data_IF_134959956063
#
_entry.id   IF_134959956063
#
_cell.length_a   1.000
_cell.length_b   1.000
_cell.length_c   1.000
_cell.angle_alpha   90.00
_cell.angle_beta   90.00
_cell.angle_gamma   90.00
#
_symmetry.space_group_name_H-M   'P 1'
#
loop_
_entity.id
_entity.type
_entity.pdbx_description
1 polymer ?
#
# COMPACT_ATOMS: atom_id res chain seq x y z
N UNK A 1 5.32 -3.68 7.39
CA UNK A 1 4.78 -3.47 6.14
C UNK A 1 5.22 -4.44 4.93
N UNK A 2 4.76 -5.97 4.60
CA UNK A 2 5.18 -6.22 2.94
C UNK A 2 4.69 -5.49 2.24
N UNK A 3 5.01 -4.98 1.21
CA UNK A 3 4.59 -4.39 -0.44
C UNK A 3 4.78 -5.50 -1.50
N UNK A 4 4.09 -6.72 -1.51
CA UNK A 4 4.61 -7.25 -2.65
C UNK A 4 4.29 -6.96 -3.96
N UNK A 5 4.22 -7.12 -5.03
CA UNK A 5 3.95 -7.02 -6.23
C UNK A 5 4.12 -7.72 -7.09
N UNK A 6 2.77 -8.21 -7.75
CA UNK A 6 2.26 -9.25 -8.63
C UNK A 6 3.08 -9.37 -9.63
N UNK A 7 4.01 -10.63 -10.30
CA UNK A 7 4.15 -10.26 -11.79
C UNK A 7 3.30 -11.31 -12.35
N UNK A 8 2.45 -10.00 -13.35
CA UNK A 8 1.67 -11.30 -14.15
C UNK A 8 2.34 -11.71 -15.27
N UNK A 9 3.13 -12.91 -15.17
CA UNK A 9 3.80 -13.88 -16.65
C UNK A 9 2.50 -14.95 -17.05
N UNK A 10 1.90 -14.68 -17.90
CA UNK A 10 1.09 -15.80 -18.52
C UNK A 10 -0.25 -15.89 -17.43
N UNK A 11 -0.58 -17.15 -17.43
CA UNK A 11 -2.37 -17.22 -16.91
C UNK A 11 -2.59 -17.62 -15.36
N UNK A 12 -1.43 -17.25 -14.56
CA UNK A 12 -1.63 -17.22 -13.64
C UNK A 12 -1.03 -15.80 -12.54
N UNK A 13 -1.58 -15.26 -11.68
CA UNK A 13 -0.48 -14.68 -10.25
C UNK A 13 0.48 -15.19 -9.67
N UNK A 14 1.63 -15.05 -10.01
CA UNK A 14 3.04 -15.92 -9.18
C UNK A 14 3.13 -14.57 -8.20
N UNK A 15 2.84 -15.03 -6.72
CA UNK A 15 3.73 -14.19 -6.03
C UNK A 15 4.89 -15.43 -5.61
N UNK A 16 5.99 -15.11 -5.86
CA UNK A 16 7.03 -15.23 -5.38
C UNK A 16 7.27 -14.96 -4.11
N UNK A 17 7.51 -16.06 -2.83
CA UNK A 17 8.03 -15.34 -1.33
C UNK A 17 9.29 -14.66 -1.49
N UNK A 18 9.63 -13.57 -1.25
CA UNK A 18 10.86 -12.97 -1.32
C UNK A 18 10.79 -11.83 -2.55
N UNK A 19 10.02 -11.89 -3.38
CA UNK A 19 10.20 -10.43 -4.19
C UNK A 19 8.63 -9.55 -3.89
N UNK A 20 9.18 -8.52 -2.57
CA UNK A 20 8.59 -7.58 -2.36
C UNK A 20 9.13 -6.07 -2.86
N UNK A 21 8.67 -5.04 -3.39
CA UNK A 21 9.30 -3.62 -4.17
C UNK A 21 9.27 -3.31 -2.29
N UNK A 22 8.98 -3.30 -1.41
CA UNK A 22 9.27 -3.40 -0.01
C UNK A 22 8.98 -3.88 1.02
N UNK A 23 9.43 -4.12 2.03
CA UNK A 23 8.96 -5.15 3.13
C UNK A 23 9.42 -4.25 4.53
N UNK A 24 8.39 -3.44 4.88
CA UNK A 24 8.63 -2.09 5.86
C UNK A 24 8.36 -2.55 7.18
N UNK A 25 8.82 -2.11 8.02
CA UNK A 25 8.29 -2.38 9.34
C UNK A 25 8.16 -0.98 10.16
N UNK A 26 7.49 -0.64 11.46
CA UNK A 26 7.13 0.77 11.68
C UNK A 26 8.52 1.68 12.08
N UNK A 27 9.53 1.50 11.77
CA UNK A 27 10.44 2.31 11.99
C UNK A 27 10.73 2.74 10.72
N UNK A 28 10.98 1.79 10.00
CA UNK A 28 11.08 2.27 8.51
C UNK A 28 10.30 3.02 7.64
N UNK A 29 8.95 2.76 7.92
CA UNK A 29 7.79 3.58 7.35
C UNK A 29 8.03 5.40 8.43
N UNK A 30 8.23 4.89 9.44
CA UNK A 30 8.22 6.57 10.14
C UNK A 30 9.50 7.43 9.57
N UNK A 31 10.56 6.53 9.08
CA UNK A 31 11.56 7.26 8.40
C UNK A 31 11.26 7.92 7.25
N UNK A 32 10.04 6.80 6.29
CA UNK A 32 9.52 7.51 5.04
C UNK A 32 8.75 8.88 5.67
N UNK A 33 8.01 8.73 6.22
CA UNK A 33 7.06 9.90 6.77
C UNK A 33 8.28 11.01 6.92
N UNK A 34 9.22 11.31 8.25
CA UNK A 34 10.33 11.99 7.91
C UNK A 34 10.70 12.81 6.97
N UNK A 35 10.93 12.31 5.75
CA UNK A 35 11.50 12.43 4.94
C UNK A 35 10.50 14.11 4.06
N UNK A 36 9.54 13.98 3.64
CA UNK A 36 8.31 14.46 3.74
C UNK A 36 8.50 15.78 4.49
N UNK A 37 9.20 15.85 5.59
CA UNK A 37 9.61 17.12 6.52
C UNK A 37 10.55 17.76 6.08
N UNK A 38 11.31 17.29 4.78
CA UNK A 38 12.84 17.81 4.49
C UNK A 38 12.90 18.49 3.40
N UNK A 39 13.44 19.56 3.48
CA UNK A 39 13.78 20.39 2.44
C UNK A 39 14.35 19.51 0.91
N UNK A 40 14.39 18.24 0.60
CA UNK A 40 15.26 17.69 -0.04
C UNK A 40 14.10 16.54 -0.81
N UNK A 41 12.75 16.88 0.06
CA UNK A 41 11.62 16.09 -0.78
C UNK A 41 11.08 16.62 -2.19
N UNK A 42 11.65 16.61 -2.98
CA UNK A 42 11.45 16.68 -4.26
C UNK A 42 10.68 16.05 -5.27
N UNK A 43 9.92 14.76 -4.74
CA UNK A 43 8.99 14.29 -5.34
C UNK A 43 7.25 14.24 -5.07
N UNK A 44 7.65 15.20 -3.97
CA UNK A 44 6.00 15.73 -3.21
C UNK A 44 6.50 17.42 -3.09
N UNK A 45 7.25 18.11 -4.39
CA UNK A 45 7.12 19.51 -4.43
C UNK A 45 6.97 19.41 -5.94
N UNK A 46 5.58 20.52 -6.56
CA UNK A 46 4.79 20.68 -5.59
C UNK A 46 3.86 19.17 -4.68
N UNK A 47 3.42 19.66 -3.94
CA UNK A 47 2.81 18.36 -2.96
C UNK A 47 0.89 17.54 -4.11
N UNK A 48 1.26 16.61 -4.19
CA UNK A 48 0.66 15.50 -4.97
C UNK A 48 -1.14 15.42 -3.77
N UNK A 49 -2.46 15.86 -4.91
CA UNK A 49 -3.33 15.54 -4.42
C UNK A 49 -3.63 13.89 -4.19
N UNK A 50 -4.13 13.10 -3.25
CA UNK A 50 -4.16 11.94 -3.15
C UNK A 50 -5.78 11.68 -2.86
N UNK A 51 -6.41 10.05 -3.45
CA UNK A 51 -7.36 10.02 -2.98
C UNK A 51 -7.49 8.41 -3.42
N UNK A 52 -8.07 7.90 -1.89
CA UNK A 52 -8.15 6.47 -1.67
C UNK A 52 -9.55 5.91 -1.75
N UNK A 53 -9.94 5.16 -2.86
CA UNK A 53 -10.86 4.67 -3.21
C UNK A 53 -11.23 3.27 -2.09
N UNK A 54 -11.77 2.84 -1.01
CA UNK A 54 -11.79 1.64 -0.59
C UNK A 54 -13.00 0.74 -0.72
N UNK A 55 -12.99 -0.37 -1.12
CA UNK A 55 -13.84 -1.35 -1.71
C UNK A 55 -13.55 -2.97 -1.28
N UNK A 56 -15.06 -3.42 -1.25
CA UNK A 56 -15.08 -4.97 -1.45
C UNK A 56 -13.90 -5.43 0.01
N UNK A 57 -14.89 -4.72 1.00
CA UNK A 57 -13.81 -5.05 2.21
C UNK A 57 -14.36 -6.16 2.83
N UNK A 58 -13.81 -7.59 3.09
CA UNK A 58 -14.42 -8.59 3.81
C UNK A 58 -13.73 -9.12 4.92
N UNK A 59 -13.94 -9.64 5.75
CA UNK A 59 -13.46 -9.89 7.30
C UNK A 59 -13.25 -11.30 7.15
N UNK A 60 -12.33 -12.14 7.41
CA UNK A 60 -12.37 -13.38 8.17
C UNK A 60 -11.89 -13.38 9.71
N UNK A 61 -12.00 -14.87 10.28
CA UNK A 61 -11.39 -15.00 11.43
C UNK A 61 -9.96 -15.53 11.37
N UNK A 62 -8.96 -14.99 12.09
CA UNK A 62 -7.60 -15.23 11.93
C UNK A 62 -7.35 -17.00 13.00
N UNK A 63 -6.34 -17.44 12.82
CA UNK A 63 -5.76 -18.95 13.19
C UNK A 63 -5.78 -18.13 14.71
N UNK A 64 -5.40 -16.87 14.95
CA UNK A 64 -4.47 -15.96 16.05
C UNK A 64 -5.70 -15.44 16.73
N UNK A 65 -5.59 -15.68 18.37
CA UNK A 65 -6.84 -14.93 18.74
C UNK A 65 -6.50 -13.45 19.26
N UNK A 66 -7.58 -12.96 19.32
CA UNK A 66 -7.58 -11.47 19.09
C UNK A 66 -7.06 -10.92 17.89
N UNK A 67 -6.74 -11.50 16.59
CA UNK A 67 -6.70 -11.02 15.33
C UNK A 67 -8.12 -11.40 14.48
N UNK A 68 -8.12 -10.28 13.08
CA UNK A 68 -8.86 -10.78 12.19
C UNK A 68 -8.39 -10.15 11.28
N UNK A 69 -8.53 -11.09 10.06
CA UNK A 69 -8.06 -10.78 8.58
C UNK A 69 -9.19 -9.94 7.60
N UNK A 70 -8.47 -9.19 7.16
CA UNK A 70 -9.62 -7.77 6.40
C UNK A 70 -8.74 -7.78 5.02
N UNK A 71 -9.93 -8.09 4.08
CA UNK A 71 -9.65 -7.81 2.40
C UNK A 71 -10.14 -7.33 2.37
N UNK A 72 -9.15 -6.30 1.13
CA UNK A 72 -9.92 -5.16 0.73
C UNK A 72 -9.06 -4.66 -0.72
N UNK A 73 -9.73 -3.87 -1.71
CA UNK A 73 -9.82 -3.39 -2.75
C UNK A 73 -9.33 -1.85 -2.65
N UNK A 74 -8.44 -1.38 -3.11
CA UNK A 74 -8.10 -0.04 -3.41
C UNK A 74 -7.73 0.95 -4.20
N UNK A 75 -8.38 1.46 -4.90
CA UNK A 75 -8.00 1.94 -6.16
C UNK A 75 -7.63 3.50 -5.32
N UNK A 76 -5.58 4.22 -5.74
CA UNK A 76 -5.46 5.41 -5.75
C UNK A 76 -5.66 6.45 -6.86
N UNK A 77 -6.08 7.57 -6.37
CA UNK A 77 -5.81 8.54 -7.58
C UNK A 77 -4.77 9.27 -6.86
N UNK A 78 -3.61 9.53 -8.29
CA UNK A 78 -3.11 10.66 -7.39
C UNK A 78 -2.86 11.94 -8.38
N UNK A 79 -2.88 12.87 -8.53
CA UNK A 79 -2.71 14.48 -9.24
C UNK A 79 -1.57 15.06 -8.67
N UNK A 80 -0.80 15.72 -9.46
CA UNK A 80 0.30 16.89 -9.35
C UNK A 80 -0.13 17.70 -10.51
N UNK A 81 0.30 19.05 -9.58
CA UNK A 81 0.50 20.36 -10.96
C UNK A 81 1.22 20.83 -11.92
N UNK A 82 2.09 19.91 -11.67
CA UNK A 82 3.17 19.60 -12.94
C UNK A 82 3.26 18.52 -13.80
N UNK A 83 2.57 17.74 -13.79
CA UNK A 83 1.83 16.46 -14.30
C UNK A 83 0.26 16.36 -15.20
N UNK A 84 0.58 16.79 -16.23
CA UNK A 84 -0.91 16.36 -16.88
C UNK A 84 -1.76 15.29 -16.75
N UNK A 85 -1.31 14.09 -16.94
CA UNK A 85 -2.25 12.98 -16.51
C UNK A 85 -1.59 12.67 -15.20
N UNK A 86 -2.97 12.33 -14.47
CA UNK A 86 -3.09 11.72 -12.90
C UNK A 86 -2.67 10.18 -13.07
N UNK A 87 -2.04 9.74 -11.82
CA UNK A 87 -1.60 8.53 -12.32
C UNK A 87 -2.71 7.63 -11.05
N UNK A 88 -3.17 6.59 -11.57
CA UNK A 88 -4.05 5.70 -11.01
C UNK A 88 -3.36 4.08 -10.37
N UNK A 89 -3.38 3.68 -9.40
CA UNK A 89 -3.16 2.66 -8.53
C UNK A 89 -3.91 1.74 -8.26
N UNK A 90 -4.35 0.38 -8.80
CA UNK A 90 -4.88 -0.59 -8.10
C UNK A 90 -4.36 -1.47 -7.39
N UNK A 91 -4.43 -1.84 -6.68
CA UNK A 91 -4.41 -3.01 -5.59
C UNK A 91 -5.42 -3.51 -4.90
N UNK A 92 -5.00 -4.90 -4.30
CA UNK A 92 -5.38 -5.53 -3.22
C UNK A 92 -4.48 -5.50 -1.91
N UNK A 93 -5.36 -5.00 -0.92
CA UNK A 93 -4.79 -5.69 0.30
C UNK A 93 -5.29 -6.37 1.33
N UNK A 94 -4.32 -7.44 1.74
CA UNK A 94 -4.68 -8.19 3.05
C UNK A 94 -4.06 -7.67 4.50
N UNK A 95 -5.01 -7.16 5.37
CA UNK A 95 -4.65 -6.36 6.47
C UNK A 95 -4.84 -7.07 7.84
N UNK A 96 -3.91 -7.62 8.68
CA UNK A 96 -4.18 -8.54 9.87
C UNK A 96 -4.05 -6.75 10.94
N UNK A 97 -5.34 -7.18 11.15
CA UNK A 97 -5.59 -6.48 12.79
C UNK A 97 -6.10 -6.61 14.12
N UNK A 98 -5.06 -6.30 15.03
CA UNK A 98 -4.92 -6.81 16.55
C UNK A 98 -5.85 -6.10 17.43
N UNK A 99 -6.97 -6.52 18.35
CA UNK A 99 -7.58 -6.06 18.83
C UNK A 99 -6.95 -5.64 20.56
N UNK A 100 -6.65 -4.56 20.66
CA UNK A 100 -5.88 -3.69 21.31
C UNK A 100 -6.65 -2.65 22.21
N UNK A 101 -6.89 -3.02 23.75
CA UNK A 101 -7.65 -1.53 24.44
C UNK A 101 -9.22 -1.25 23.99
N UNK A 102 -9.43 -2.49 23.48
CA UNK A 102 -11.18 -2.09 22.72
C UNK A 102 -10.88 -1.49 20.84
N UNK A 103 -9.93 -1.20 20.50
CA UNK A 103 -10.00 -0.71 19.11
C UNK A 103 -9.31 -1.80 18.86
N UNK A 104 -8.84 -1.38 17.24
CA UNK A 104 -7.85 -2.37 16.52
C UNK A 104 -6.51 -1.24 15.78
N UNK A 105 -5.85 -2.16 16.10
CA UNK A 105 -4.34 -1.50 15.24
C UNK A 105 -3.68 -2.70 14.18
N UNK A 106 -3.16 -1.78 13.28
CA UNK A 106 -2.61 -2.76 12.08
C UNK A 106 -1.46 -3.66 12.18
N UNK A 107 -1.37 -4.78 12.42
CA UNK A 107 -0.10 -5.81 12.94
C UNK A 107 0.51 -5.50 11.77
N UNK A 108 -0.32 -6.50 10.52
CA UNK A 108 0.79 -6.68 9.24
C UNK A 108 -0.30 -5.83 8.06
N UNK A 109 0.04 -5.50 6.57
CA UNK A 109 -0.38 -5.21 5.59
C UNK A 109 0.40 -5.86 4.49
N UNK A 110 -0.54 -6.97 3.91
CA UNK A 110 0.22 -7.15 2.61
C UNK A 110 -0.44 -6.58 1.28
N UNK A 111 0.05 -5.87 0.61
CA UNK A 111 -0.37 -4.86 -0.58
C UNK A 111 0.31 -5.30 -1.93
N UNK A 112 -0.82 -6.13 -3.04
CA UNK A 112 -0.92 -6.66 -3.98
C UNK A 112 -0.73 -5.69 -5.19
N UNK A 113 -0.09 -4.89 -6.12
CA UNK A 113 -0.57 -3.92 -7.02
C UNK A 113 -0.94 -5.23 -8.17
N UNK A 114 -2.07 -4.40 -8.57
CA UNK A 114 -2.97 -5.13 -10.04
C UNK A 114 -1.87 -5.12 -11.35
N UNK A 115 -0.99 -4.23 -11.63
CA UNK A 115 -0.10 -4.16 -12.39
C UNK A 115 1.56 -4.38 -12.32
N UNK A 116 2.04 -5.00 -13.22
CA UNK A 116 3.26 -5.86 -13.54
C UNK A 116 4.42 -4.57 -13.65
N UNK A 117 3.99 -3.42 -14.31
CA UNK A 117 5.08 -2.61 -13.97
C UNK A 117 3.91 -0.73 -13.95
N UNK A 118 4.88 -0.48 -12.60
CA UNK A 118 4.16 1.23 -12.25
C UNK A 118 4.22 1.96 -13.34
N UNK A 119 3.20 2.56 -14.10
CA UNK A 119 3.17 3.80 -14.60
C UNK A 119 3.34 5.09 -13.67
N UNK A 120 3.57 4.96 -12.50
CA UNK A 120 3.88 6.55 -11.65
C UNK A 120 5.17 6.47 -11.87
N UNK A 121 5.76 8.16 -11.73
CA UNK A 121 7.01 8.25 -11.79
C UNK A 121 7.68 7.74 -10.41
N UNK A 122 7.09 8.18 -9.49
CA UNK A 122 7.41 7.39 -7.96
C UNK A 122 6.42 6.72 -7.09
N UNK A 123 6.88 6.47 -5.86
CA UNK A 123 5.93 6.01 -5.11
C UNK A 123 6.30 6.15 -3.86
N UNK A 124 6.30 7.70 -3.79
CA UNK A 124 6.21 8.15 -2.40
C UNK A 124 5.05 8.66 -1.72
N UNK A 125 4.21 7.52 -1.93
CA UNK A 125 2.75 7.18 -1.34
C UNK A 125 2.92 5.88 -0.17
N UNK A 126 1.47 5.87 0.10
CA UNK A 126 1.01 5.17 0.98
C UNK A 126 -0.36 4.46 0.63
N UNK A 127 -0.47 3.13 0.25
CA UNK A 127 -1.55 2.07 -0.49
C UNK A 127 -2.57 1.84 0.79
#
# INVERSE_FOLDING_TARGET
>A
MPVQVTTALGAGYSTSPGMAHWDENKYSLSRRVARFLTEHAWTEDPPSRLRHFVTNVRTFESDVPGEVVVDSAVLLFRSRGDVHEPAVISAGREDVLRRVGGGLQLARRTITVDESVLRTQNLAIFL
#
